data_IF_151788064833
#
_entry.id   IF_151788064833
#
_cell.length_a   1.000
_cell.length_b   1.000
_cell.length_c   1.000
_cell.angle_alpha   90.00
_cell.angle_beta   90.00
_cell.angle_gamma   90.00
#
_symmetry.space_group_name_H-M   'P 1'
#
loop_
_entity.id
_entity.type
_entity.pdbx_description
1 polymer ?
#
# COMPACT_ATOMS: atom_id res chain seq x y z
N UNK A 1 -15.97 6.36 12.96
CA UNK A 1 -16.36 7.93 12.48
C UNK A 1 -16.48 8.66 13.65
N UNK A 2 -17.96 8.56 14.25
CA UNK A 2 -18.25 9.64 15.12
C UNK A 2 -17.53 9.81 16.50
N UNK A 3 -16.12 9.33 16.99
CA UNK A 3 -15.43 9.89 18.62
C UNK A 3 -13.92 9.93 17.89
N UNK A 4 -13.12 9.51 16.85
CA UNK A 4 -11.79 9.05 16.84
C UNK A 4 -11.36 9.46 15.16
N UNK A 5 -11.47 10.53 14.58
CA UNK A 5 -10.80 11.00 13.56
C UNK A 5 -9.48 10.99 14.02
N UNK A 6 -8.52 10.91 13.25
CA UNK A 6 -7.09 10.96 13.40
C UNK A 6 -6.32 12.15 11.73
N UNK A 7 -5.39 12.83 11.96
CA UNK A 7 -4.45 12.30 10.66
C UNK A 7 -3.15 11.57 10.74
N UNK A 8 -2.94 11.56 9.71
CA UNK A 8 -1.15 10.81 9.72
C UNK A 8 -0.66 11.67 8.90
N UNK A 9 0.11 12.16 9.48
CA UNK A 9 1.22 13.04 8.59
C UNK A 9 1.80 12.03 7.88
N UNK A 10 2.32 12.57 6.26
CA UNK A 10 3.23 11.53 5.44
C UNK A 10 3.54 12.73 4.48
N UNK A 11 5.14 12.26 4.07
CA UNK A 11 5.84 13.23 2.99
C UNK A 11 5.35 12.75 1.88
N UNK A 12 4.90 11.49 1.40
CA UNK A 12 4.08 10.67 0.81
C UNK A 12 3.79 9.25 0.65
N UNK A 13 3.31 8.63 0.05
CA UNK A 13 3.07 6.95 0.36
C UNK A 13 3.81 6.20 -1.18
N UNK A 14 3.63 4.93 -1.04
CA UNK A 14 3.72 4.12 -2.15
C UNK A 14 2.56 3.14 -2.96
N UNK A 15 2.55 3.27 -3.98
CA UNK A 15 1.49 2.33 -4.42
C UNK A 15 2.18 1.16 -5.17
N UNK A 16 1.94 0.18 -5.48
CA UNK A 16 2.41 -1.01 -7.05
C UNK A 16 1.47 -0.81 -8.09
N UNK A 17 2.11 -0.52 -9.01
CA UNK A 17 1.31 -0.31 -10.38
C UNK A 17 1.32 -1.93 -10.90
N UNK A 18 0.67 -2.67 -11.08
CA UNK A 18 0.17 -3.81 -11.89
C UNK A 18 0.50 -3.92 -13.15
N UNK A 19 1.91 -5.00 -13.26
CA UNK A 19 2.24 -4.80 -14.64
C UNK A 19 2.12 -6.57 -15.09
N UNK A 20 2.37 -6.91 -16.80
CA UNK A 20 2.28 -8.57 -17.02
C UNK A 20 3.35 -9.22 -16.22
N UNK A 21 4.50 -8.88 -15.66
CA UNK A 21 5.84 -9.34 -15.09
C UNK A 21 5.90 -9.25 -13.61
N UNK A 22 5.49 -7.98 -13.11
CA UNK A 22 5.97 -7.33 -11.78
C UNK A 22 4.88 -6.51 -11.36
N UNK A 23 4.82 -6.17 -9.89
CA UNK A 23 4.46 -4.96 -9.42
C UNK A 23 5.62 -4.39 -9.25
N UNK A 24 5.33 -2.66 -10.33
CA UNK A 24 6.19 -1.66 -10.05
C UNK A 24 5.57 -0.50 -9.24
N UNK A 25 6.86 -0.79 -7.87
CA UNK A 25 6.51 0.84 -7.01
C UNK A 25 6.74 1.79 -7.17
N UNK A 26 6.03 2.73 -6.70
CA UNK A 26 5.85 4.03 -7.18
C UNK A 26 5.81 5.18 -6.01
N UNK A 27 6.32 5.91 -5.55
CA UNK A 27 6.42 6.86 -4.62
C UNK A 27 5.21 8.00 -5.30
N UNK A 28 4.49 8.71 -4.43
CA UNK A 28 3.31 9.39 -4.63
C UNK A 28 3.41 10.27 -3.49
N UNK A 29 3.47 11.35 -3.58
CA UNK A 29 3.40 13.13 -3.30
C UNK A 29 3.09 14.03 -3.92
N UNK A 30 2.74 15.03 -3.13
CA UNK A 30 2.54 16.30 -3.34
C UNK A 30 3.08 17.00 -4.45
N UNK A 31 3.07 17.50 -5.45
CA UNK A 31 3.50 18.31 -6.56
C UNK A 31 4.70 19.30 -5.94
N UNK A 32 3.34 20.15 -4.89
CA UNK A 32 4.14 21.24 -4.24
C UNK A 32 5.20 21.09 -2.87
N UNK A 33 5.51 19.18 -2.54
CA UNK A 33 6.47 18.81 -2.08
C UNK A 33 6.71 19.23 -0.72
N UNK A 34 4.95 19.72 -0.22
CA UNK A 34 4.39 19.89 1.43
C UNK A 34 4.18 18.52 1.70
N UNK A 35 4.05 18.32 2.84
CA UNK A 35 3.54 17.43 3.65
C UNK A 35 2.10 17.36 3.39
N UNK A 36 1.27 16.02 3.65
CA UNK A 36 0.23 15.23 3.37
C UNK A 36 -0.38 15.13 4.84
N UNK A 37 -1.87 15.55 5.28
CA UNK A 37 -2.62 14.74 6.12
C UNK A 37 -3.64 13.84 5.63
N UNK A 38 -3.28 12.47 6.26
CA UNK A 38 -3.85 11.78 5.38
C UNK A 38 -5.59 11.39 6.26
N UNK A 39 -6.50 11.10 5.81
CA UNK A 39 -7.89 10.85 6.50
C UNK A 39 -7.63 9.33 7.53
N UNK A 40 -7.68 9.24 8.99
CA UNK A 40 -7.16 8.63 9.60
C UNK A 40 -8.58 8.22 10.36
N UNK A 41 -9.07 6.99 10.67
CA UNK A 41 -9.62 6.68 11.70
C UNK A 41 -9.40 5.15 12.80
N UNK A 42 -9.05 6.10 14.27
CA UNK A 42 -8.81 5.75 14.93
C UNK A 42 -9.44 5.00 16.14
N UNK A 43 -8.88 3.57 16.55
CA UNK A 43 -10.00 2.22 17.46
C UNK A 43 -9.44 1.40 18.32
N UNK A 44 -9.56 1.23 19.52
CA UNK A 44 -8.84 0.98 20.13
C UNK A 44 -9.79 -0.36 20.41
N UNK A 45 -9.14 -1.66 19.82
CA UNK A 45 -9.49 -2.82 19.71
C UNK A 45 -9.40 -3.33 21.26
N UNK A 46 -10.42 -4.16 22.13
CA UNK A 46 -10.25 -4.99 22.77
C UNK A 46 -10.24 -6.58 23.16
N UNK A 47 -9.15 -6.96 23.35
CA UNK A 47 -9.49 -8.89 23.11
C UNK A 47 -10.25 -9.49 24.22
N UNK A 48 -10.20 -10.49 23.80
CA UNK A 48 -10.87 -11.71 24.82
C UNK A 48 -10.48 -11.70 26.55
N UNK A 49 -9.12 -11.74 26.41
CA UNK A 49 -8.60 -11.29 28.20
C UNK A 49 -8.33 -9.97 28.70
N UNK A 50 -8.91 -9.07 27.58
CA UNK A 50 -8.87 -7.76 28.10
C UNK A 50 -7.69 -6.97 27.33
N UNK A 51 -6.61 -7.15 26.90
CA UNK A 51 -5.61 -6.61 26.21
C UNK A 51 -6.54 -5.50 25.34
N UNK A 52 -5.58 -4.31 25.47
CA UNK A 52 -5.92 -3.13 24.27
C UNK A 52 -4.62 -3.24 23.17
N UNK A 53 -5.42 -2.95 22.22
CA UNK A 53 -4.53 -2.47 21.23
C UNK A 53 -5.13 -1.23 20.12
N UNK A 54 -4.56 -0.18 20.39
CA UNK A 54 -5.01 0.83 19.09
C UNK A 54 -4.17 0.14 17.85
N UNK A 55 -5.50 0.62 16.88
CA UNK A 55 -5.04 0.65 15.52
C UNK A 55 -6.20 1.92 15.08
N UNK A 56 -5.33 2.05 13.71
CA UNK A 56 -5.66 3.02 12.76
C UNK A 56 -5.90 2.72 11.45
N UNK A 57 -6.52 3.29 11.05
CA UNK A 57 -6.95 3.03 9.50
C UNK A 57 -6.64 3.91 8.92
N UNK A 58 -6.59 4.06 7.80
CA UNK A 58 -6.37 5.29 6.08
C UNK A 58 -7.55 4.98 5.27
N UNK A 59 -8.60 5.69 5.65
CA UNK A 59 -9.47 6.41 4.76
C UNK A 59 -9.24 6.29 3.21
N UNK A 60 -9.93 5.76 1.94
CA UNK A 60 -9.18 5.77 0.84
C UNK A 60 -10.83 6.06 -0.14
N UNK A 61 -10.65 6.32 -1.01
CA UNK A 61 -11.60 6.82 -1.85
C UNK A 61 -11.21 6.42 -3.71
N UNK A 62 -12.10 6.64 -4.88
CA UNK A 62 -11.68 5.90 -5.97
C UNK A 62 -10.71 7.44 -6.12
N UNK A 63 -9.72 6.51 -7.29
CA UNK A 63 -8.67 7.28 -7.88
C UNK A 63 -9.19 8.34 -8.61
N UNK A 64 -8.26 9.69 -8.91
CA UNK A 64 -8.62 10.31 -9.94
C UNK A 64 -8.02 9.84 -11.57
N UNK A 65 -8.24 10.48 -12.32
CA UNK A 65 -7.75 10.07 -13.45
C UNK A 65 -6.39 9.94 -13.98
N UNK A 66 -5.65 10.43 -12.83
CA UNK A 66 -4.10 10.58 -13.34
C UNK A 66 -3.54 9.28 -12.26
N UNK A 67 -4.19 9.11 -11.39
CA UNK A 67 -3.70 8.35 -10.23
C UNK A 67 -4.57 6.72 -10.28
N UNK A 68 -5.37 6.92 -11.09
CA UNK A 68 -6.00 5.57 -11.84
C UNK A 68 -5.11 4.39 -12.16
N UNK A 69 -3.88 5.23 -13.45
CA UNK A 69 -3.09 4.24 -13.73
C UNK A 69 -2.24 3.77 -13.08
N UNK A 70 -2.11 4.00 -11.66
CA UNK A 70 -1.27 3.15 -10.90
C UNK A 70 -2.31 2.22 -10.10
N UNK A 71 -3.46 2.51 -9.44
CA UNK A 71 -4.02 2.03 -8.21
C UNK A 71 -5.51 2.56 -8.36
N UNK A 72 -6.44 1.89 -8.58
CA UNK A 72 -8.40 2.03 -8.53
C UNK A 72 -8.26 2.87 -7.39
N UNK A 73 -7.63 2.78 -6.13
CA UNK A 73 -7.83 3.25 -4.80
C UNK A 73 -7.12 4.38 -4.49
N UNK A 74 -7.04 5.16 -3.67
CA UNK A 74 -6.51 6.43 -3.51
C UNK A 74 -6.52 6.44 -1.80
N UNK A 75 -5.53 7.19 -0.83
CA UNK A 75 -5.49 7.85 0.51
C UNK A 75 -6.54 9.08 0.05
N UNK A 76 -7.29 9.26 1.05
CA UNK A 76 -8.29 10.55 1.04
C UNK A 76 -7.03 11.27 2.06
N UNK A 77 -6.95 12.59 1.48
CA UNK A 77 -5.95 13.69 1.92
C UNK A 77 -6.87 15.08 2.74
N UNK A 78 -6.52 15.17 3.93
CA UNK A 78 -7.98 16.49 4.57
C UNK A 78 -6.97 17.68 4.49
N UNK A 79 -7.55 18.57 3.85
CA UNK A 79 -6.66 20.18 3.14
C UNK A 79 -6.38 20.62 4.24
N UNK A 80 -5.26 21.67 5.01
CA UNK A 80 -4.47 22.30 5.92
C UNK A 80 -6.47 22.87 6.72
N UNK A 81 -7.01 23.62 5.68
CA UNK A 81 -7.72 24.54 6.26
C UNK A 81 -9.01 23.89 6.75
N UNK A 82 -9.46 22.42 6.57
CA UNK A 82 -10.40 21.76 6.75
C UNK A 82 -9.63 20.63 8.09
N UNK A 83 -8.54 20.67 8.63
CA UNK A 83 -7.94 19.87 9.40
C UNK A 83 -8.74 19.70 10.97
N UNK A 84 -9.06 21.22 11.50
CA UNK A 84 -10.33 21.52 12.32
C UNK A 84 -11.71 20.78 12.56
N UNK A 85 -11.94 20.93 11.31
CA UNK A 85 -13.22 20.37 10.99
C UNK A 85 -13.23 18.85 10.69
N UNK A 86 -11.92 18.16 10.65
CA UNK A 86 -11.86 16.74 10.55
C UNK A 86 -11.72 16.20 11.93
N UNK A 87 -10.60 16.65 13.06
CA UNK A 87 -10.15 16.71 14.11
C UNK A 87 -11.08 16.20 15.42
N UNK A 88 -11.82 17.51 15.17
CA UNK A 88 -12.88 17.75 16.08
C UNK A 88 -14.34 16.81 16.08
N UNK A 89 -14.17 15.95 17.28
CA UNK A 89 -15.46 15.05 16.67
C UNK A 89 -16.27 15.87 17.99
N UNK A 90 -15.94 16.60 18.92
CA UNK A 90 -17.48 17.17 19.32
C UNK A 90 -18.81 18.23 19.24
N UNK A 91 -17.52 18.86 18.25
CA UNK A 91 -18.18 20.11 17.29
C UNK A 91 -18.78 19.75 15.87
N UNK A 92 -18.33 18.76 15.53
CA UNK A 92 -18.42 18.34 14.17
C UNK A 92 -19.32 16.90 13.65
N UNK A 93 -19.87 16.64 13.34
CA UNK A 93 -20.50 15.11 13.65
C UNK A 93 -19.96 14.64 12.40
N UNK A 94 -20.40 12.86 11.97
CA UNK A 94 -19.92 12.20 11.32
C UNK A 94 -20.44 12.78 9.38
N UNK A 95 -21.46 13.50 9.72
CA UNK A 95 -22.09 13.88 8.21
C UNK A 95 -21.25 15.20 7.47
N UNK A 96 -20.68 15.85 8.79
CA UNK A 96 -19.59 16.88 8.56
C UNK A 96 -18.62 16.55 7.85
N UNK A 97 -18.35 15.57 8.41
CA UNK A 97 -16.98 15.26 8.74
C UNK A 97 -16.84 13.65 6.84
N UNK A 98 -17.70 13.11 6.98
CA UNK A 98 -17.91 12.66 5.84
C UNK A 98 -18.00 13.55 4.46
N UNK A 99 -18.20 14.60 4.61
CA UNK A 99 -18.21 15.79 2.57
C UNK A 99 -16.75 16.20 2.47
N UNK A 100 -15.77 16.14 3.93
CA UNK A 100 -14.20 16.25 3.20
C UNK A 100 -13.50 14.89 2.84
N UNK A 101 -14.35 13.74 2.51
CA UNK A 101 -13.85 12.55 2.46
C UNK A 101 -13.84 12.40 0.96
N UNK A 102 -13.35 13.36 -0.27
CA UNK A 102 -12.57 13.24 -1.64
C UNK A 102 -11.77 12.74 -1.98
N UNK A 103 -11.48 12.23 -3.33
CA UNK A 103 -10.51 12.30 -3.96
C UNK A 103 -9.53 13.12 -3.74
N UNK A 104 -8.12 13.71 -3.90
CA UNK A 104 -6.99 14.74 -4.25
C UNK A 104 -7.45 14.86 -6.11
N UNK A 105 -7.54 16.36 -5.81
CA UNK A 105 -7.79 16.39 -6.92
C UNK A 105 -6.91 16.45 -8.21
N UNK A 106 -7.35 16.24 -9.43
CA UNK A 106 -6.43 15.76 -10.41
C UNK A 106 -5.39 17.14 -10.57
N UNK A 107 -3.46 16.29 -10.89
CA UNK A 107 -2.56 16.95 -10.91
C UNK A 107 -2.28 17.67 -9.57
N UNK A 108 -2.87 17.42 -8.51
CA UNK A 108 -2.33 17.83 -7.47
C UNK A 108 -1.27 17.06 -6.31
N UNK A 109 -0.97 15.96 -7.12
CA UNK A 109 -0.14 14.94 -6.64
C UNK A 109 0.97 14.64 -7.94
N UNK A 110 1.91 14.00 -7.87
CA UNK A 110 2.68 13.32 -8.77
C UNK A 110 3.50 12.03 -8.28
N UNK A 111 3.78 11.61 -9.34
CA UNK A 111 4.83 9.94 -8.97
C UNK A 111 5.54 9.61 -9.87
N UNK A 112 6.75 9.11 -9.27
CA UNK A 112 7.46 8.41 -10.02
C UNK A 112 8.09 7.12 -10.00
N UNK A 113 8.55 5.79 -10.56
CA UNK A 113 9.18 4.76 -10.16
C UNK A 113 9.92 4.91 -9.22
N UNK A 114 10.25 3.98 -8.05
CA UNK A 114 10.73 3.71 -7.32
C UNK A 114 11.87 2.20 -7.24
N UNK A 115 13.11 2.19 -6.53
CA UNK A 115 13.48 0.81 -6.37
C UNK A 115 12.83 -0.35 -5.62
N UNK A 116 12.42 -1.54 -6.32
CA UNK A 116 12.09 -2.91 -5.57
C UNK A 116 12.57 -2.97 -3.84
N UNK A 117 13.87 -2.36 -3.67
CA UNK A 117 14.12 -2.14 -2.38
C UNK A 117 12.90 -2.00 -1.21
N UNK A 118 12.15 -0.92 -1.33
CA UNK A 118 10.91 -0.61 -0.47
C UNK A 118 9.80 -2.25 -0.43
N UNK A 119 10.72 -2.94 -0.95
CA UNK A 119 9.38 -4.30 -0.75
C UNK A 119 9.71 -5.14 0.46
N UNK A 120 11.31 -4.73 0.91
CA UNK A 120 11.78 -5.60 2.06
C UNK A 120 11.33 -4.42 3.32
N UNK A 121 10.71 -4.19 4.66
CA UNK A 121 10.58 -3.44 5.65
C UNK A 121 11.93 -3.49 6.40
N UNK A 122 12.92 -4.43 6.21
CA UNK A 122 14.54 -3.77 6.98
C UNK A 122 15.04 -3.08 6.10
N UNK A 123 14.54 -2.16 5.12
CA UNK A 123 15.33 -0.97 4.46
C UNK A 123 14.71 0.18 4.81
N UNK A 124 14.94 0.57 5.68
CA UNK A 124 14.57 2.31 5.45
C UNK A 124 15.69 3.25 5.17
N UNK A 125 15.57 3.89 4.50
CA UNK A 125 16.38 4.97 4.35
C UNK A 125 15.85 6.15 3.28
N UNK A 126 16.24 7.19 2.72
CA UNK A 126 15.70 8.16 2.22
C UNK A 126 15.60 8.23 1.06
N UNK A 127 16.84 6.81 0.51
CA UNK A 127 17.07 6.83 -1.15
C UNK A 127 15.83 5.73 -1.57
N UNK A 128 15.04 5.21 -0.98
CA UNK A 128 14.01 4.40 -1.02
C UNK A 128 12.72 5.41 -1.73
N UNK A 129 12.51 6.87 -1.57
CA UNK A 129 11.71 7.71 -2.52
C UNK A 129 12.31 8.33 -3.44
N UNK A 130 13.68 8.05 -3.77
CA UNK A 130 14.16 8.29 -5.16
C UNK A 130 13.73 7.94 -6.48
N UNK A 131 13.83 8.59 -7.34
CA UNK A 131 13.20 8.02 -8.45
C UNK A 131 14.37 6.82 -8.89
N UNK A 132 14.29 5.93 -9.43
CA UNK A 132 14.98 4.73 -9.60
C UNK A 132 15.45 5.09 -11.29
N UNK A 133 16.90 4.82 -11.20
CA UNK A 133 17.66 5.61 -11.83
C UNK A 133 17.77 3.91 -12.97
N UNK A 134 18.05 4.21 -14.21
CA UNK A 134 17.91 3.44 -15.81
C UNK A 134 19.20 2.12 -15.43
N UNK A 135 20.44 2.29 -14.73
CA UNK A 135 21.10 1.05 -13.97
C UNK A 135 20.25 0.48 -12.94
N UNK A 136 19.64 0.79 -12.52
CA UNK A 136 19.44 0.34 -10.95
C UNK A 136 18.03 -0.72 -11.41
N UNK A 137 17.21 0.25 -12.36
CA UNK A 137 16.45 -0.74 -13.31
C UNK A 137 16.77 -1.57 -13.85
N UNK A 138 17.76 -1.71 -15.05
CA UNK A 138 18.42 -2.90 -15.41
C UNK A 138 18.78 -3.50 -14.68
N UNK A 139 19.43 -3.48 -13.38
CA UNK A 139 19.50 -4.16 -12.24
C UNK A 139 18.67 -5.41 -11.49
N UNK A 140 17.09 -4.64 -11.32
CA UNK A 140 16.20 -5.37 -10.96
C UNK A 140 15.13 -6.15 -11.77
N UNK A 141 15.72 -5.87 -13.28
CA UNK A 141 14.66 -6.74 -13.93
C UNK A 141 14.87 -8.50 -13.90
N UNK A 142 13.73 -9.18 -14.16
CA UNK A 142 14.05 -10.62 -13.64
C UNK A 142 14.65 -11.15 -14.63
N UNK A 143 15.99 -12.21 -14.34
CA UNK A 143 16.82 -12.44 -15.36
C UNK A 143 15.57 -13.27 -15.64
N UNK A 144 15.79 -14.29 -17.46
CA UNK A 144 14.83 -14.56 -17.90
C UNK A 144 15.23 -16.39 -17.05
N UNK A 145 13.88 -16.96 -16.48
CA UNK A 145 13.79 -18.05 -15.74
C UNK A 145 15.00 -19.02 -16.73
N UNK A 146 15.71 -19.34 -16.14
CA UNK A 146 16.38 -20.75 -16.50
C UNK A 146 15.16 -21.95 -16.71
N UNK A 147 15.12 -22.33 -18.20
CA UNK A 147 14.26 -23.82 -18.49
C UNK A 147 14.27 -24.60 -17.27
N UNK A 148 13.59 -24.63 -17.07
CA UNK A 148 13.45 -25.68 -15.73
C UNK A 148 13.75 -27.21 -16.40
N UNK A 149 15.30 -27.94 -16.16
CA UNK A 149 15.57 -29.13 -16.76
C UNK A 149 14.04 -30.04 -16.46
N UNK A 150 13.47 -30.58 -17.44
CA UNK A 150 12.63 -31.66 -17.12
C UNK A 150 13.37 -32.51 -16.32
N UNK A 151 12.65 -32.90 -14.83
CA UNK A 151 13.22 -33.48 -14.06
C UNK A 151 12.58 -35.27 -14.64
N UNK A 152 13.45 -36.00 -14.59
CA UNK A 152 13.79 -37.19 -14.93
C UNK A 152 12.83 -38.02 -14.68
N UNK A 153 11.76 -38.75 -14.75
CA UNK A 153 10.44 -39.58 -14.10
C UNK A 153 11.46 -40.25 -13.33
N UNK A 154 11.49 -40.40 -12.17
CA UNK A 154 11.69 -41.47 -11.13
C UNK A 154 10.99 -42.66 -11.40
N UNK A 155 11.50 -43.83 -11.69
CA UNK A 155 11.37 -45.30 -11.70
C UNK A 155 10.32 -45.35 -11.10
N UNK A 156 8.54 -45.89 -10.88
CA UNK A 156 8.36 -46.36 -9.91
C UNK A 156 8.07 -47.74 -9.64
N UNK A 157 8.99 -48.00 -8.41
CA UNK A 157 9.00 -49.26 -8.29
C UNK A 157 8.06 -50.13 -8.11
N UNK A 158 7.62 -51.15 -9.23
CA UNK A 158 6.28 -51.95 -9.14
C UNK A 158 7.07 -53.20 -7.88
N UNK A 159 5.19 -52.37 -7.20
CA UNK A 159 4.38 -53.27 -6.03
C UNK A 159 4.64 -54.47 -6.59
N UNK A 160 5.73 -55.54 -6.47
CA UNK A 160 5.36 -56.87 -6.56
C UNK A 160 4.83 -57.60 -5.45
N UNK A 161 3.41 -57.66 -5.55
CA UNK A 161 2.38 -58.27 -4.65
C UNK A 161 2.85 -59.40 -3.48
N UNK A 162 3.00 -59.48 -2.38
CA UNK A 162 2.69 -60.52 -1.80
C UNK A 162 2.17 -59.95 -0.02
N UNK A 163 1.56 -60.54 0.57
CA UNK A 163 0.66 -61.42 0.22
C UNK A 163 -0.41 -61.81 1.43
N UNK A 164 -2.03 -62.07 0.62
CA UNK A 164 -3.29 -62.22 2.24
C UNK A 164 -2.56 -63.20 3.25
N UNK A 165 -2.66 -62.78 4.57
CA UNK A 165 -3.15 -63.50 5.60
C UNK A 165 -3.58 -63.22 6.82
N UNK A 166 -4.94 -63.25 7.04
CA UNK A 166 -6.08 -63.40 8.11
C UNK A 166 -6.28 -61.76 8.50
#
# INVERSE_FOLDING_TARGET
MKRRRCLIPANGYYEWQASEKRKRPHFIHRRDGGPIGLAGLAETWIGPNGEELDTVAIVTAPASADLAVLHHRVPVTIAPDDFERWLDCGAHDAETAMALLKAPDEGEFVWHEVSTRVNRVANDDAQLILPITAEQMAAEEPKPAKKAVPRRPVPVASDDGQGSLF
#
